data_IF_938036349173
#
_entry.id   IF_938036349173
#
_cell.length_a   1.000
_cell.length_b   1.000
_cell.length_c   1.000
_cell.angle_alpha   90.00
_cell.angle_beta   90.00
_cell.angle_gamma   90.00
#
_symmetry.space_group_name_H-M   'P 1'
#
loop_
_entity.id
_entity.type
_entity.pdbx_description
1 polymer ?
#
# COMPACT_ATOMS: atom_id res chain seq x y z
N UNK A 1 -31.47 4.54 -6.41
CA UNK A 1 -31.31 3.12 -5.76
C UNK A 1 -30.29 2.48 -6.08
N UNK A 2 -29.88 2.24 -7.40
CA UNK A 2 -28.55 1.31 -7.47
C UNK A 2 -26.94 2.13 -6.53
N UNK A 3 -26.88 3.46 -6.83
CA UNK A 3 -25.58 3.70 -6.75
C UNK A 3 -25.98 3.91 -5.05
N UNK A 4 -26.58 3.90 -3.94
CA UNK A 4 -26.71 4.09 -2.24
C UNK A 4 -26.48 2.46 -2.16
N UNK A 5 -26.89 1.56 -2.54
CA UNK A 5 -26.92 -0.10 -2.86
C UNK A 5 -24.96 -0.39 -2.86
N UNK A 6 -24.93 0.26 -3.73
CA UNK A 6 -23.38 0.21 -4.40
C UNK A 6 -22.20 0.51 -3.38
N UNK A 7 -22.73 1.60 -3.03
CA UNK A 7 -22.07 2.37 -1.83
C UNK A 7 -21.74 1.72 -0.24
N UNK A 8 -23.12 1.52 0.18
CA UNK A 8 -23.42 0.51 0.70
C UNK A 8 -22.53 -0.50 1.14
N UNK A 9 -22.27 -1.47 -0.42
CA UNK A 9 -21.81 -2.85 -0.15
C UNK A 9 -20.61 -2.66 0.03
N UNK A 10 -20.03 -1.64 -0.34
CA UNK A 10 -18.57 -0.97 -0.32
C UNK A 10 -17.64 -0.55 0.97
N UNK A 11 -18.42 0.19 1.51
CA UNK A 11 -18.81 0.73 2.88
C UNK A 11 -18.59 -0.92 3.64
N UNK A 12 -19.73 -1.47 3.44
CA UNK A 12 -19.86 -2.92 4.18
C UNK A 12 -18.47 -3.29 3.81
N UNK A 13 -18.37 -3.72 2.80
CA UNK A 13 -16.66 -4.64 2.40
C UNK A 13 -15.52 -3.37 2.83
N UNK A 14 -15.17 -2.30 3.28
CA UNK A 14 -14.03 -1.55 3.59
C UNK A 14 -14.06 -2.21 5.15
N UNK A 15 -15.71 -2.05 6.12
CA UNK A 15 -15.31 -2.05 7.15
C UNK A 15 -15.06 -3.51 7.77
N UNK A 16 -15.81 -4.76 6.91
CA UNK A 16 -15.38 -5.96 7.23
C UNK A 16 -13.57 -6.41 6.79
N UNK A 17 -13.36 -5.94 6.02
CA UNK A 17 -11.82 -5.93 6.24
C UNK A 17 -11.12 -5.68 7.23
N UNK A 18 -11.33 -4.36 7.86
CA UNK A 18 -11.10 -3.42 8.97
C UNK A 18 -10.61 -4.24 10.19
N UNK A 19 -11.93 -5.07 10.27
CA UNK A 19 -13.09 -5.67 11.55
C UNK A 19 -11.50 -7.62 11.24
N UNK A 20 -11.83 -7.90 10.33
CA UNK A 20 -10.94 -9.40 10.24
C UNK A 20 -8.96 -8.78 10.61
N UNK A 21 -8.89 -7.71 9.83
CA UNK A 21 -7.42 -7.35 10.53
C UNK A 21 -7.42 -7.48 12.22
N UNK A 22 -8.56 -6.56 12.59
CA UNK A 22 -8.47 -5.77 14.01
C UNK A 22 -8.48 -7.10 14.84
N UNK A 23 -9.31 -8.60 14.20
CA UNK A 23 -9.65 -9.30 14.79
C UNK A 23 -8.26 -10.17 14.73
N UNK A 24 -7.54 -10.58 13.47
CA UNK A 24 -6.29 -10.96 13.28
C UNK A 24 -5.13 -10.44 14.11
N UNK A 25 -5.09 -9.31 14.15
CA UNK A 25 -3.81 -8.55 14.37
C UNK A 25 -4.33 -8.47 16.09
N UNK A 26 -5.25 -8.74 16.60
CA UNK A 26 -5.79 -8.20 17.80
C UNK A 26 -5.70 -7.08 18.28
N UNK A 27 -5.82 -6.19 17.08
CA UNK A 27 -5.54 -4.58 17.62
C UNK A 27 -6.61 -3.97 17.75
N UNK A 28 -7.59 -3.06 18.24
CA UNK A 28 -8.13 -2.22 18.59
C UNK A 28 -8.46 -1.15 17.52
N UNK A 29 -9.85 -0.88 16.62
CA UNK A 29 -9.99 0.52 15.83
C UNK A 29 -10.22 1.64 16.71
N UNK A 30 -9.74 2.69 16.71
CA UNK A 30 -10.23 3.72 17.35
C UNK A 30 -11.31 4.39 16.63
N UNK A 31 -10.80 4.38 15.11
CA UNK A 31 -12.58 5.11 14.47
C UNK A 31 -12.42 4.26 13.06
N UNK A 32 -13.71 4.30 12.41
CA UNK A 32 -13.79 3.78 11.23
C UNK A 32 -13.62 5.21 10.27
N UNK A 33 -13.07 4.94 9.25
CA UNK A 33 -12.54 6.20 8.22
C UNK A 33 -14.43 6.29 7.19
N UNK A 34 -14.43 7.21 6.89
CA UNK A 34 -15.81 7.37 5.93
C UNK A 34 -15.23 6.83 4.89
N UNK A 35 -16.04 6.30 4.35
CA UNK A 35 -16.52 5.70 3.15
C UNK A 35 -16.86 6.00 1.93
N UNK A 36 -16.45 6.70 0.50
CA UNK A 36 -16.61 6.62 -0.39
C UNK A 36 -16.76 6.05 -1.95
N UNK A 37 -17.76 5.95 -2.70
CA UNK A 37 -16.94 5.28 -3.76
C UNK A 37 -17.33 5.97 -4.82
N UNK A 38 -16.47 6.75 -5.78
CA UNK A 38 -16.73 7.23 -6.62
C UNK A 38 -17.08 6.95 -8.01
N UNK A 39 -18.59 6.91 -8.35
CA UNK A 39 -18.70 6.92 -9.71
C UNK A 39 -18.60 7.58 -10.49
N UNK A 40 -19.95 7.69 -11.31
CA UNK A 40 -20.05 8.34 -12.62
C UNK A 40 -20.65 10.13 -12.24
N UNK A 41 -20.93 9.67 -11.18
CA UNK A 41 -22.37 11.08 -10.55
C UNK A 41 -21.59 11.47 -8.94
N UNK A 42 -20.02 11.25 -8.39
CA UNK A 42 -20.30 12.09 -7.17
C UNK A 42 -19.69 13.50 -7.91
N UNK A 43 -20.52 14.10 -7.33
CA UNK A 43 -19.76 15.89 -7.08
C UNK A 43 -18.82 15.64 -5.82
N UNK A 44 -17.32 16.05 -6.35
CA UNK A 44 -16.73 16.44 -4.94
C UNK A 44 -16.24 17.17 -4.90
N UNK A 45 -17.61 18.33 -4.67
CA UNK A 45 -18.60 19.23 -3.63
C UNK A 45 -18.95 19.07 -2.53
N UNK A 46 -19.57 17.65 -2.53
CA UNK A 46 -20.54 16.65 -1.01
C UNK A 46 -18.99 16.34 -0.57
N UNK A 47 -18.13 16.21 -0.89
CA UNK A 47 -16.95 15.90 -0.02
C UNK A 47 -16.45 16.91 0.51
N UNK A 48 -16.50 17.59 1.40
CA UNK A 48 -16.17 19.04 2.17
C UNK A 48 -14.35 18.84 2.10
N UNK A 49 -13.91 19.07 1.04
CA UNK A 49 -12.03 18.81 0.64
C UNK A 49 -12.10 20.28 0.07
N UNK A 50 -10.52 20.63 0.71
CA UNK A 50 -9.82 21.72 -0.19
C UNK A 50 -9.96 21.40 -1.95
N UNK A 51 -10.06 22.29 -2.39
CA UNK A 51 -10.32 22.73 -4.38
C UNK A 51 -9.35 21.33 -5.18
N UNK A 52 -7.83 21.60 -3.78
CA UNK A 52 -6.48 20.97 -4.69
C UNK A 52 -6.74 19.35 -4.67
N UNK A 53 -7.40 18.97 -3.82
CA UNK A 53 -7.80 17.99 -3.29
C UNK A 53 -8.75 16.99 -4.74
N UNK A 54 -9.60 17.90 -4.29
CA UNK A 54 -10.81 17.59 -5.06
C UNK A 54 -9.93 17.26 -6.78
N UNK A 55 -9.14 18.30 -7.49
CA UNK A 55 -8.97 17.93 -8.94
C UNK A 55 -7.51 16.94 -9.02
N UNK A 56 -6.73 16.50 -7.67
CA UNK A 56 -6.10 15.55 -7.71
C UNK A 56 -6.83 14.14 -7.56
N UNK A 57 -7.75 14.00 -6.96
CA UNK A 57 -8.78 13.20 -6.78
C UNK A 57 -9.63 12.97 -8.20
N UNK A 58 -9.97 13.87 -8.85
CA UNK A 58 -10.82 13.48 -10.24
C UNK A 58 -9.78 13.16 -10.72
N UNK A 59 -8.20 13.45 -10.94
CA UNK A 59 -7.57 12.33 -11.85
C UNK A 59 -6.97 11.45 -11.26
N UNK A 60 -6.98 10.81 -10.01
CA UNK A 60 -6.96 9.41 -9.56
C UNK A 60 -7.96 8.67 -10.07
N UNK A 61 -9.25 9.03 -9.79
CA UNK A 61 -10.54 8.27 -10.32
C UNK A 61 -10.72 8.21 -11.71
N UNK A 62 -10.26 9.17 -12.56
CA UNK A 62 -10.20 9.08 -14.16
C UNK A 62 -9.06 7.75 -14.19
N UNK A 63 -8.00 7.72 -13.55
CA UNK A 63 -6.85 6.31 -13.72
C UNK A 63 -7.81 5.14 -12.55
N UNK A 64 -8.51 5.09 -12.03
CA UNK A 64 -9.15 4.01 -11.06
C UNK A 64 -8.51 3.74 -9.80
N UNK A 65 -7.40 4.91 -9.63
CA UNK A 65 -6.74 4.78 -8.01
C UNK A 65 -7.90 4.72 -7.28
N UNK A 66 -7.39 3.87 -5.76
CA UNK A 66 -8.47 3.94 -4.58
C UNK A 66 -7.36 4.79 -3.69
N UNK A 67 -7.44 4.84 -2.60
CA UNK A 67 -6.52 6.20 -1.78
C UNK A 67 -7.69 6.24 -0.31
N UNK A 68 -6.63 6.40 0.89
CA UNK A 68 -7.01 6.66 1.81
C UNK A 68 -6.33 8.25 2.54
N UNK A 69 -7.09 9.15 2.71
CA UNK A 69 -6.89 10.44 2.57
C UNK A 69 -6.95 11.05 4.29
N UNK A 70 -5.53 10.81 4.92
CA UNK A 70 -5.12 10.49 6.10
C UNK A 70 -5.72 11.96 6.73
N UNK A 71 -5.61 13.22 6.35
CA UNK A 71 -5.77 13.75 7.00
C UNK A 71 -7.58 13.98 7.59
N UNK A 72 -8.29 13.86 6.24
CA UNK A 72 -9.94 13.89 6.65
C UNK A 72 -10.09 12.20 6.85
N UNK A 73 -9.58 11.41 7.15
CA UNK A 73 -9.95 10.19 7.71
C UNK A 73 -10.82 9.16 6.53
N UNK A 74 -10.65 9.35 5.24
CA UNK A 74 -11.78 9.25 3.83
C UNK A 74 -11.01 8.21 3.06
N UNK A 75 -11.88 6.90 3.08
CA UNK A 75 -11.47 5.67 2.04
C UNK A 75 -11.89 6.72 0.99
N UNK A 76 -11.48 5.87 -0.15
CA UNK A 76 -11.33 6.54 -1.43
C UNK A 76 -11.56 5.37 -2.31
N UNK A 77 -12.88 4.66 -2.66
CA UNK A 77 -12.45 3.46 -3.40
C UNK A 77 -13.11 3.89 -5.12
N UNK A 78 -12.34 3.98 -6.10
CA UNK A 78 -12.43 4.10 -7.45
C UNK A 78 -13.51 2.92 -8.19
N UNK A 79 -14.47 3.50 -9.14
CA UNK A 79 -15.23 3.14 -9.84
C UNK A 79 -15.18 1.66 -10.68
N UNK A 80 -14.11 1.42 -10.76
CA UNK A 80 -12.93 0.26 -10.85
C UNK A 80 -12.26 -0.83 -10.42
N UNK A 81 -12.55 -0.72 -8.95
CA UNK A 81 -11.80 -1.20 -7.98
C UNK A 81 -12.23 -2.67 -8.20
N UNK A 82 -11.65 -3.54 -7.80
CA UNK A 82 -11.51 -4.71 -7.65
C UNK A 82 -11.63 -4.94 -6.84
N UNK A 83 -11.95 -6.38 -6.10
CA UNK A 83 -12.40 -6.98 -4.73
C UNK A 83 -10.58 -7.05 -3.89
N UNK A 84 -10.09 -7.00 -4.64
CA UNK A 84 -8.31 -6.74 -4.14
C UNK A 84 -7.95 -5.43 -3.53
N UNK A 85 -8.38 -4.63 -4.93
CA UNK A 85 -8.22 -3.41 -4.10
C UNK A 85 -8.96 -2.18 -3.13
N UNK A 86 -9.95 -3.15 -3.01
CA UNK A 86 -10.61 -2.76 -1.48
C UNK A 86 -10.05 -3.04 -0.34
N UNK A 87 -9.84 -4.94 -0.41
CA UNK A 87 -9.01 -4.96 0.73
C UNK A 87 -7.40 -4.48 0.94
N UNK A 88 -6.68 -3.80 -0.23
CA UNK A 88 -5.32 -3.43 -0.11
C UNK A 88 -5.84 -2.06 0.40
N UNK A 89 -6.85 -1.20 -0.22
CA UNK A 89 -6.67 0.02 0.45
C UNK A 89 -7.77 0.42 1.64
N UNK A 90 -8.38 -0.72 2.55
CA UNK A 90 -8.90 -1.23 3.88
C UNK A 90 -7.89 -1.62 4.40
N UNK A 91 -6.71 -2.13 3.86
CA UNK A 91 -5.45 -2.39 5.20
C UNK A 91 -4.52 -1.25 5.42
N UNK A 92 -4.41 -0.05 4.06
CA UNK A 92 -3.85 0.51 4.47
C UNK A 92 -4.03 1.99 5.13
N UNK A 93 -5.99 2.14 5.31
CA UNK A 93 -6.46 2.50 6.20
C UNK A 93 -6.36 2.17 7.52
N UNK A 94 -6.35 0.66 8.04
CA UNK A 94 -6.25 0.58 9.11
C UNK A 94 -4.60 0.55 9.81
N UNK A 95 -3.62 0.36 8.82
CA UNK A 95 -2.74 0.90 9.21
C UNK A 95 -2.51 2.10 9.59
N UNK A 96 -2.73 3.20 8.75
CA UNK A 96 -2.55 4.49 8.72
C UNK A 96 -3.22 5.08 10.43
N UNK A 97 -5.00 4.47 10.40
CA UNK A 97 -5.41 4.83 11.55
C UNK A 97 -4.80 4.67 13.06
N UNK A 98 -4.51 3.46 13.08
CA UNK A 98 -3.24 2.88 13.82
C UNK A 98 -1.74 3.16 14.72
N UNK A 99 -1.40 3.42 13.15
CA UNK A 99 0.32 3.70 13.35
C UNK A 99 0.65 5.07 13.37
N UNK A 100 -0.19 6.29 13.30
CA UNK A 100 0.05 7.61 13.59
C UNK A 100 1.19 8.20 12.69
N UNK A 101 1.40 7.62 11.51
CA UNK A 101 2.61 7.52 10.61
C UNK A 101 2.76 9.38 10.54
N UNK A 102 3.62 10.21 10.61
CA UNK A 102 3.54 11.51 9.55
C UNK A 102 4.35 11.38 9.23
N UNK A 103 4.40 12.41 7.74
CA UNK A 103 4.99 12.46 6.91
C UNK A 103 5.97 14.04 6.78
N UNK A 104 5.85 14.42 7.94
CA UNK A 104 6.02 16.00 8.07
C UNK A 104 7.79 15.90 8.37
N UNK A 105 8.67 16.93 7.80
CA UNK A 105 9.94 16.83 8.23
C UNK A 105 11.06 15.70 8.08
N UNK A 106 9.89 14.68 7.50
CA UNK A 106 10.89 13.83 6.65
C UNK A 106 12.04 13.97 5.43
N UNK A 107 13.21 13.66 5.07
CA UNK A 107 13.77 13.59 3.79
C UNK A 107 13.09 12.68 3.00
N UNK A 108 13.78 13.33 1.93
CA UNK A 108 13.06 12.51 0.29
C UNK A 108 13.62 10.84 0.31
N UNK A 109 14.65 10.55 1.00
CA UNK A 109 15.07 8.85 1.07
C UNK A 109 14.19 8.45 2.08
N UNK A 110 14.30 8.96 3.46
CA UNK A 110 12.85 8.43 4.04
C UNK A 110 11.63 8.41 3.48
N UNK A 111 11.37 9.40 2.75
CA UNK A 111 10.11 9.10 2.70
C UNK A 111 9.71 8.27 1.48
N UNK A 112 10.60 7.78 0.44
CA UNK A 112 10.39 6.98 0.08
C UNK A 112 10.15 5.44 0.38
N UNK A 113 11.67 5.20 1.33
CA UNK A 113 10.81 3.76 2.19
C UNK A 113 9.90 3.82 2.67
N UNK A 114 9.07 4.96 3.34
CA UNK A 114 7.91 5.15 4.20
C UNK A 114 6.69 4.75 2.79
N UNK A 115 7.15 5.15 1.99
CA UNK A 115 5.97 4.88 0.63
C UNK A 115 6.00 2.90 0.70
N UNK A 116 7.21 2.38 0.24
CA UNK A 116 7.24 1.37 0.17
C UNK A 116 6.83 0.28 1.22
N UNK A 117 7.14 0.74 2.29
CA UNK A 117 6.70 0.76 3.92
C UNK A 117 4.67 0.68 4.02
N UNK A 118 4.52 1.25 3.43
CA UNK A 118 3.08 1.75 3.63
C UNK A 118 2.37 0.71 2.54
N UNK A 119 2.67 0.30 1.14
CA UNK A 119 2.50 -0.26 0.37
C UNK A 119 2.76 -2.21 0.83
N UNK A 120 4.01 -2.18 1.15
CA UNK A 120 4.10 -3.18 1.97
C UNK A 120 2.67 -4.03 3.58
N UNK A 121 2.44 -2.83 3.89
CA UNK A 121 1.32 -3.24 4.73
C UNK A 121 -0.35 -2.93 3.98
N UNK A 122 -0.14 -2.53 2.86
CA UNK A 122 -1.25 -2.47 2.39
C UNK A 122 -1.72 -4.11 2.06
N UNK A 123 -1.02 -4.25 1.00
CA UNK A 123 -0.43 -5.62 0.80
C UNK A 123 -0.65 -7.11 1.96
N UNK A 124 -0.15 -6.88 2.42
CA UNK A 124 0.30 -7.96 3.20
C UNK A 124 -1.16 -8.09 4.43
N UNK A 125 -1.35 -6.86 4.43
CA UNK A 125 -2.95 -6.96 5.25
C UNK A 125 -4.37 -7.58 4.04
N UNK A 126 -4.15 -7.37 2.42
CA UNK A 126 -5.06 -7.60 1.77
C UNK A 126 -4.57 -9.33 1.79
N UNK A 127 -3.81 -9.53 1.71
CA UNK A 127 -3.13 -11.19 1.88
C UNK A 127 -3.92 -11.88 3.52
N UNK A 128 -3.84 -11.41 4.60
CA UNK A 128 -4.27 -11.70 5.75
C UNK A 128 -5.25 -11.80 6.04
N UNK A 129 -6.28 -11.12 5.24
CA UNK A 129 -7.78 -11.58 4.75
C UNK A 129 -8.18 -11.35 3.77
N UNK A 130 -7.46 -12.44 2.95
CA UNK A 130 -7.97 -13.42 1.65
C UNK A 130 -8.00 -13.00 0.88
N UNK A 131 -7.07 -12.13 0.75
CA UNK A 131 -6.60 -11.91 -0.83
C UNK A 131 -5.50 -13.17 -1.60
N UNK A 132 -6.36 -13.38 -2.46
CA UNK A 132 -5.39 -14.36 -3.69
C UNK A 132 -4.41 -14.05 -4.85
N UNK A 133 -4.47 -12.72 -4.56
CA UNK A 133 -3.92 -12.06 -5.40
C UNK A 133 -2.28 -12.24 -5.53
N UNK A 134 -1.78 -12.75 -6.74
CA UNK A 134 -0.06 -13.01 -6.72
C UNK A 134 0.29 -11.29 -7.01
N UNK A 135 1.49 -11.73 -6.19
CA UNK A 135 2.31 -10.56 -6.49
C UNK A 135 2.56 -9.94 -8.00
N UNK A 136 2.08 -9.48 -8.44
CA UNK A 136 2.24 -8.79 -9.88
C UNK A 136 3.89 -8.54 -10.60
N UNK A 137 4.51 -8.15 -9.59
CA UNK A 137 5.87 -7.75 -9.41
C UNK A 137 7.17 -8.93 -9.27
N UNK A 138 6.38 -10.08 -9.23
CA UNK A 138 7.39 -10.99 -8.90
C UNK A 138 8.66 -11.56 -10.00
N UNK A 139 8.06 -11.05 -10.90
CA UNK A 139 9.18 -11.41 -12.53
C UNK A 139 10.19 -10.40 -12.23
N UNK A 140 10.48 -9.21 -11.73
CA UNK A 140 11.28 -8.06 -11.82
C UNK A 140 12.68 -8.02 -11.26
N UNK A 141 13.57 -7.48 -11.59
CA UNK A 141 14.13 -8.03 -10.74
C UNK A 141 14.37 -7.06 -9.69
N UNK A 142 15.12 -7.04 -8.44
CA UNK A 142 15.21 -6.26 -7.48
C UNK A 142 15.89 -4.88 -7.44
N UNK A 143 15.55 -4.10 -7.92
CA UNK A 143 15.56 -2.65 -8.05
C UNK A 143 16.64 -2.08 -7.19
N UNK A 144 16.21 -2.60 -5.91
CA UNK A 144 17.30 -1.98 -4.72
C UNK A 144 18.62 -2.37 -5.07
N UNK A 145 18.95 -3.66 -5.65
CA UNK A 145 20.52 -4.57 -5.71
C UNK A 145 20.69 -4.02 -7.40
N UNK A 146 20.28 -3.08 -8.57
CA UNK A 146 20.90 -3.00 -9.69
C UNK A 146 21.56 -1.71 -9.85
N UNK A 147 22.86 -1.87 -10.60
CA UNK A 147 23.57 -0.86 -10.98
C UNK A 147 22.75 0.72 -11.44
N UNK A 148 22.82 1.50 -11.38
CA UNK A 148 22.56 2.88 -11.88
C UNK A 148 22.00 2.81 -13.69
N UNK A 149 23.14 2.21 -14.21
CA UNK A 149 22.98 2.02 -15.65
C UNK A 149 21.61 0.91 -15.92
N UNK A 150 21.74 -0.12 -14.88
CA UNK A 150 20.61 -1.50 -14.76
C UNK A 150 19.38 -1.02 -14.90
N UNK A 151 18.99 -0.22 -13.77
CA UNK A 151 18.04 0.70 -13.02
C UNK A 151 17.22 1.79 -14.23
N UNK A 152 18.24 2.58 -14.68
CA UNK A 152 17.58 2.88 -16.68
C UNK A 152 17.13 2.02 -17.57
N UNK A 153 18.10 1.23 -17.86
CA UNK A 153 17.19 0.28 -18.79
C UNK A 153 15.72 -0.45 -18.15
N UNK A 154 15.83 -0.84 -16.79
CA UNK A 154 14.75 -0.94 -16.34
C UNK A 154 13.26 0.14 -16.23
N UNK A 155 14.05 0.98 -16.17
CA UNK A 155 12.54 2.39 -16.09
C UNK A 155 12.67 2.32 -18.03
N UNK A 156 13.44 2.35 -18.85
CA UNK A 156 13.00 2.30 -20.35
C UNK A 156 12.21 0.89 -20.50
N UNK A 157 12.29 0.26 -19.82
CA UNK A 157 11.13 -1.12 -20.31
C UNK A 157 10.24 -0.84 -19.64
N UNK A 158 10.13 -0.40 -18.29
CA UNK A 158 8.92 -0.28 -17.95
C UNK A 158 8.06 0.95 -18.81
N UNK A 159 8.73 2.68 -19.45
CA UNK A 159 7.57 3.03 -20.08
C UNK A 159 7.82 2.47 -21.79
N UNK A 160 7.86 1.16 -21.85
CA UNK A 160 8.05 0.68 -22.88
C UNK A 160 6.33 -0.28 -22.85
N UNK A 161 6.29 -0.53 -21.64
CA UNK A 161 5.15 -1.64 -21.13
C UNK A 161 3.79 -0.57 -20.46
N UNK A 162 3.95 0.54 -19.76
CA UNK A 162 3.10 1.10 -19.05
C UNK A 162 2.82 2.66 -19.65
N UNK A 163 3.70 3.00 -20.64
CA UNK A 163 3.85 4.24 -21.02
C UNK A 163 4.55 4.93 -20.80
N UNK A 164 4.71 6.28 -21.50
CA UNK A 164 5.55 7.34 -21.26
C UNK A 164 5.88 8.03 -20.09
N UNK A 165 4.59 8.10 -19.23
CA UNK A 165 4.05 8.76 -18.37
C UNK A 165 4.12 7.56 -16.58
N UNK A 166 4.76 6.51 -17.29
CA UNK A 166 4.99 5.58 -15.79
C UNK A 166 5.76 6.31 -14.77
N UNK A 167 5.44 6.83 -13.66
CA UNK A 167 6.15 7.04 -12.44
C UNK A 167 6.76 5.38 -11.98
N UNK A 168 8.24 6.15 -12.37
CA UNK A 168 9.38 5.37 -11.73
C UNK A 168 9.26 4.67 -10.04
N UNK A 169 9.27 6.33 -9.35
CA UNK A 169 9.00 6.31 -7.83
C UNK A 169 8.01 5.13 -7.45
N UNK A 170 6.79 5.31 -8.05
CA UNK A 170 5.52 4.35 -8.16
C UNK A 170 5.83 2.76 -8.20
N UNK A 171 6.08 2.17 -9.28
CA UNK A 171 6.74 1.43 -9.37
C UNK A 171 7.46 0.69 -8.27
N UNK A 172 8.49 1.38 -8.31
CA UNK A 172 9.51 1.01 -7.21
C UNK A 172 9.27 0.80 -5.64
N UNK A 173 8.20 1.85 -5.49
CA UNK A 173 7.99 1.87 -4.40
C UNK A 173 6.63 0.26 -3.94
N UNK A 174 5.99 0.18 -5.03
CA UNK A 174 5.21 -0.88 -5.10
C UNK A 174 5.91 -2.10 -5.28
N UNK A 175 6.82 -2.23 -6.42
CA UNK A 175 7.43 -3.27 -6.44
C UNK A 175 8.34 -4.01 -5.00
N UNK A 176 8.61 -2.82 -3.94
CA UNK A 176 9.58 -3.12 -3.02
C UNK A 176 8.71 -3.64 -1.32
N UNK A 177 7.44 -2.77 -1.82
CA UNK A 177 6.45 -3.45 -0.98
C UNK A 177 6.06 -4.54 -0.45
N UNK A 178 5.59 -4.69 -1.69
CA UNK A 178 4.97 -6.32 -2.22
C UNK A 178 5.82 -7.12 -2.30
N UNK A 179 6.99 -7.49 -3.25
CA UNK A 179 8.00 -8.29 -2.71
C UNK A 179 8.12 -8.32 -1.14
N UNK A 180 8.39 -7.41 -0.48
CA UNK A 180 8.61 -7.87 1.15
C UNK A 180 6.98 -8.05 1.81
N UNK A 181 5.68 -8.00 1.69
CA UNK A 181 4.48 -8.24 2.01
C UNK A 181 5.11 -10.23 1.61
N UNK A 182 4.91 -10.52 0.57
CA UNK A 182 5.13 -11.42 0.73
C UNK A 182 5.66 -12.76 0.64
N UNK A 183 6.90 -11.96 1.15
CA UNK A 183 8.12 -12.98 1.90
C UNK A 183 7.95 -13.29 2.90
N UNK A 184 7.36 -12.13 3.73
CA UNK A 184 6.75 -11.44 5.14
C UNK A 184 5.65 -12.99 5.71
N UNK A 185 4.57 -12.93 4.35
CA UNK A 185 3.54 -13.68 4.82
C UNK A 185 3.71 -14.93 5.05
N UNK A 186 4.73 -15.45 3.38
CA UNK A 186 4.91 -16.71 3.31
C UNK A 186 5.75 -17.50 4.48
N UNK A 187 6.50 -16.59 5.09
CA UNK A 187 7.15 -16.93 6.71
C UNK A 187 5.99 -16.85 7.85
N UNK A 188 5.12 -16.12 7.71
CA UNK A 188 4.09 -15.94 8.77
C UNK A 188 3.12 -17.76 9.05
N UNK A 189 2.81 -17.76 7.49
CA UNK A 189 2.11 -19.40 6.74
C UNK A 189 3.18 -20.30 7.44
N UNK A 190 4.19 -20.55 8.00
CA UNK A 190 5.63 -21.15 8.31
C UNK A 190 5.89 -21.56 9.26
N UNK A 191 5.07 -20.29 10.37
CA UNK A 191 5.03 -19.98 11.42
C UNK A 191 6.50 -19.35 11.91
N UNK A 192 7.17 -18.83 11.20
CA UNK A 192 8.56 -18.05 11.09
C UNK A 192 8.35 -16.93 11.33
N UNK A 193 7.37 -16.29 11.20
CA UNK A 193 6.89 -14.80 11.47
C UNK A 193 5.67 -15.04 12.46
N UNK A 194 5.98 -14.43 13.72
CA UNK A 194 4.49 -14.62 14.49
C UNK A 194 3.23 -13.57 14.42
N UNK A 195 2.37 -14.03 15.07
CA UNK A 195 1.33 -13.02 14.90
C UNK A 195 1.24 -11.34 15.78
N UNK A 196 2.34 -11.48 16.90
CA UNK A 196 2.85 -10.50 17.63
C UNK A 196 3.52 -9.77 16.63
N UNK A 197 4.40 -10.59 16.25
CA UNK A 197 5.57 -9.73 15.10
C UNK A 197 4.99 -8.92 14.30
N UNK A 198 3.31 -9.16 13.28
CA UNK A 198 2.86 -8.58 12.75
C UNK A 198 2.14 -7.53 12.88
N UNK A 199 1.64 -7.93 14.10
CA UNK A 199 1.04 -6.71 15.07
C UNK A 199 1.68 -5.48 15.28
N UNK A 200 3.21 -5.94 15.66
CA UNK A 200 4.25 -4.40 15.88
C UNK A 200 4.80 -3.74 14.64
N UNK A 201 4.29 -4.61 13.50
CA UNK A 201 4.94 -4.08 12.27
C UNK A 201 3.80 -2.69 11.94
N UNK A 202 2.21 -3.25 12.02
CA UNK A 202 0.71 -2.49 11.52
C UNK A 202 0.97 -1.42 12.58
N UNK A 203 1.71 -1.63 13.97
CA UNK A 203 1.91 -0.55 15.50
C UNK A 203 2.80 0.63 14.51
N UNK A 204 3.74 0.14 14.25
CA UNK A 204 4.79 0.92 13.85
C UNK A 204 4.64 2.88 13.44
N UNK A 205 5.29 3.70 13.24
CA UNK A 205 4.74 4.78 13.05
C UNK A 205 6.06 5.40 12.49
N UNK A 206 7.62 4.30 12.60
CA UNK A 206 8.27 5.10 11.95
C UNK A 206 9.13 6.03 12.47
N UNK A 207 8.50 6.90 13.53
CA UNK A 207 8.59 8.34 13.86
C UNK A 207 10.36 8.97 13.77
N UNK A 208 10.57 8.13 14.52
CA UNK A 208 12.39 8.55 14.58
C UNK A 208 12.91 9.03 12.76
N UNK A 209 13.97 9.51 13.24
CA UNK A 209 15.09 10.71 12.22
C UNK A 209 15.77 9.08 11.30
N UNK A 210 15.11 9.09 9.96
CA UNK A 210 15.24 8.03 9.38
C UNK A 210 15.01 6.59 9.58
N UNK A 211 13.57 6.67 10.24
CA UNK A 211 13.06 5.47 11.28
C UNK A 211 12.56 4.74 10.31
N UNK A 212 12.02 5.02 8.75
CA UNK A 212 11.50 3.96 7.73
C UNK A 212 12.55 3.54 7.17
N UNK A 213 13.39 4.44 6.83
CA UNK A 213 14.45 3.93 5.96
C UNK A 213 15.60 2.61 6.66
N UNK A 214 15.55 3.10 7.88
CA UNK A 214 16.25 1.68 8.92
C UNK A 214 15.43 0.68 9.14
N UNK A 215 14.15 0.85 9.34
CA UNK A 215 13.35 -0.50 9.23
C UNK A 215 12.80 -1.07 7.78
N UNK A 216 13.08 -0.42 6.76
CA UNK A 216 12.75 -0.81 5.19
C UNK A 216 14.43 -1.79 4.94
N UNK A 217 15.21 -1.08 5.10
CA UNK A 217 16.74 -2.14 5.20
C UNK A 217 17.15 -2.81 6.36
N UNK A 218 16.45 -2.96 7.65
CA UNK A 218 16.03 -3.78 8.52
C UNK A 218 15.18 -5.31 8.06
N UNK A 219 14.09 -4.80 7.54
CA UNK A 219 13.66 -5.64 6.69
C UNK A 219 13.80 -6.84 5.54
N UNK A 220 14.46 -5.80 4.80
CA UNK A 220 15.19 -6.34 3.38
C UNK A 220 15.97 -7.35 3.72
N UNK A 221 17.39 -6.69 5.28
CA UNK A 221 17.68 -8.11 5.33
C UNK A 221 17.49 -8.90 5.64
N UNK A 222 16.19 -9.17 6.90
CA UNK A 222 16.03 -10.09 7.29
C UNK A 222 15.09 -10.97 6.30
N UNK A 223 14.11 -10.70 5.36
CA UNK A 223 13.19 -11.45 4.52
C UNK A 223 13.79 -11.47 2.95
N UNK A 224 14.37 -10.13 2.81
CA UNK A 224 14.87 -10.19 0.84
C UNK A 224 16.22 -11.21 0.94
N UNK A 225 16.51 -12.48 0.41
CA UNK A 225 17.36 -13.24 0.19
C UNK A 225 18.66 -12.05 -0.43
N UNK A 226 19.62 -12.05 0.18
CA UNK A 226 20.84 -11.44 -0.99
C UNK A 226 20.77 -12.70 -1.83
N UNK A 227 20.78 -12.32 -2.82
CA UNK A 227 21.15 -13.12 -4.11
C UNK A 227 22.85 -13.10 -3.85
N UNK A 228 23.09 -14.16 -3.87
CA UNK A 228 24.91 -14.91 -3.76
C UNK A 228 25.20 -14.33 -5.42
N UNK A 229 26.31 -13.73 -5.68
CA UNK A 229 26.58 -12.96 -7.05
C UNK A 229 26.76 -14.02 -7.71
N UNK A 230 25.75 -14.41 -8.71
CA UNK A 230 25.49 -15.37 -9.69
C UNK A 230 26.79 -14.82 -10.38
N UNK A 231 27.79 -16.11 -10.39
CA UNK A 231 29.41 -15.97 -10.74
C UNK A 231 29.00 -15.88 -12.11
N UNK A 232 29.65 -14.80 -12.87
CA UNK A 232 29.33 -14.47 -14.48
C UNK A 232 29.80 -16.07 -15.34
N UNK A 233 28.86 -16.84 -16.16
CA UNK A 233 29.13 -17.56 -16.91
C UNK A 233 29.74 -16.86 -18.40
#
# INVERSE_FOLDING_TARGET
>A
MKWLERQRKIEEAVYDTINELSDELSIPIPYYPEVWWLGRTVDFADLALPEYLRDELEKRNRTGISYYIVPYKIVIISKKATAHAILEESSHAFHLIISKISYWGRNTKDLVCLAALVEMMGFLGARLVGSDLENPYEDFPDLSTLTLESQIRVQESIAKVLGENADFNEFFFHQQGYGLADRIYLKYLTGQVSLSRLRHLFLADFSSNNGALREFARLKNEFWPQQSPQAPK
#
